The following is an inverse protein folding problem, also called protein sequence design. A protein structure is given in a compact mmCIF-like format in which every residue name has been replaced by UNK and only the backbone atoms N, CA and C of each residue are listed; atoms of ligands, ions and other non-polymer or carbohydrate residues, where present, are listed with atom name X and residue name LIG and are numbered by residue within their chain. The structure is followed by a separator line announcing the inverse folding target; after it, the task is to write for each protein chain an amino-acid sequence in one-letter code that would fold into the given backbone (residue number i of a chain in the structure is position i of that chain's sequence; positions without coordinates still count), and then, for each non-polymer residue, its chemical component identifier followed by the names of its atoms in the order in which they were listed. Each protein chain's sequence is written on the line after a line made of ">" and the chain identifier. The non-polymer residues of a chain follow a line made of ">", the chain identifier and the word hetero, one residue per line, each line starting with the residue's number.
data_IF_657185104249
#
_entry.id   IF_657185104249
#
_cell.length_a   1.000
_cell.length_b   1.000
_cell.length_c   1.000
_cell.angle_alpha   90.00
_cell.angle_beta   90.00
_cell.angle_gamma   90.00
#
_symmetry.space_group_name_H-M   'P 1'
#
loop_
_entity.id
_entity.type
_entity.pdbx_description
1 polymer ?
#
# COMPACT_ATOMS: atom_id res chain seq x y z
N UNK A 1 23.41 4.15 4.87
CA UNK A 1 22.98 5.00 4.42
C UNK A 1 21.85 3.76 3.64
N UNK A 2 20.21 3.91 3.61
CA UNK A 2 19.85 3.03 2.97
C UNK A 2 19.51 3.45 1.51
N UNK A 3 19.92 2.86 0.41
CA UNK A 3 19.74 3.63 -0.67
C UNK A 3 18.67 3.55 -1.79
N UNK A 4 18.31 4.83 -2.37
CA UNK A 4 17.11 5.04 -2.87
C UNK A 4 16.77 4.42 -3.51
N UNK A 5 17.58 3.46 -3.89
CA UNK A 5 17.51 2.23 -5.40
C UNK A 5 16.17 1.45 -4.90
N UNK A 6 16.18 0.85 -3.60
CA UNK A 6 15.78 -0.06 -3.27
C UNK A 6 13.75 -0.29 -3.12
N UNK A 7 13.30 1.07 -3.71
CA UNK A 7 12.28 1.57 -3.62
C UNK A 7 11.68 2.57 -3.98
N UNK A 8 10.67 2.87 -4.51
CA UNK A 8 10.19 3.89 -5.77
C UNK A 8 8.37 3.75 -5.65
N UNK A 9 7.78 4.79 -5.64
CA UNK A 9 6.46 5.50 -4.94
C UNK A 9 5.82 5.99 -6.40
N UNK A 10 4.34 6.10 -6.43
CA UNK A 10 4.24 7.17 -7.52
C UNK A 10 2.57 7.51 -6.41
N UNK A 11 1.79 8.57 -6.55
CA UNK A 11 0.98 9.24 -6.27
C UNK A 11 0.35 10.11 -7.06
N UNK A 12 -1.10 10.26 -7.71
CA UNK A 12 -1.74 10.66 -8.20
C UNK A 12 -2.92 10.58 -7.88
N UNK A 13 -3.41 12.30 -7.43
CA UNK A 13 -4.91 12.32 -6.65
C UNK A 13 -5.92 12.55 -8.25
N UNK A 14 -7.30 12.35 -7.81
CA UNK A 14 -8.10 12.51 -8.93
C UNK A 14 -8.69 13.52 -8.89
N UNK A 15 -8.53 14.20 -7.34
CA UNK A 15 -8.96 15.56 -7.25
C UNK A 15 -7.61 17.14 -6.82
N UNK A 16 -7.77 17.68 -6.73
CA UNK A 16 -7.00 19.14 -5.72
C UNK A 16 -5.98 18.43 -4.58
N UNK A 17 -6.70 17.26 -3.98
CA UNK A 17 -6.41 16.38 -2.88
C UNK A 17 -6.61 15.17 -2.28
N UNK A 18 -5.79 14.15 -2.44
CA UNK A 18 -6.60 12.86 -2.52
C UNK A 18 -6.52 12.02 -1.38
N UNK A 19 -7.12 10.86 -0.68
CA UNK A 19 -7.51 10.08 0.42
C UNK A 19 -5.87 9.50 0.63
N UNK A 20 -5.61 9.17 -0.53
CA UNK A 20 -4.40 7.90 -0.51
C UNK A 20 -3.33 8.45 -0.05
N UNK A 21 -2.38 7.62 0.88
CA UNK A 21 -1.33 7.87 1.12
C UNK A 21 -0.91 6.30 1.36
N UNK A 22 0.85 6.75 0.91
CA UNK A 22 2.23 5.84 1.10
C UNK A 22 3.14 7.04 2.26
N UNK A 23 3.29 5.53 2.56
CA UNK A 23 4.98 6.29 3.85
C UNK A 23 5.79 4.97 4.24
N UNK A 24 6.94 5.17 4.11
CA UNK A 24 8.29 4.53 4.37
C UNK A 24 8.70 4.88 5.38
N UNK A 25 9.44 4.37 6.66
CA UNK A 25 10.38 5.29 7.74
C UNK A 25 11.44 3.90 8.32
N UNK A 26 12.52 4.51 8.40
CA UNK A 26 13.29 3.57 9.69
C UNK A 26 12.49 3.01 10.99
N UNK A 27 12.25 2.42 11.54
CA UNK A 27 11.50 1.62 12.53
C UNK A 27 13.34 1.96 13.84
N UNK A 28 14.15 1.39 13.29
CA UNK A 28 15.07 1.17 14.07
C UNK A 28 16.75 1.06 12.98
N UNK A 29 17.92 0.26 13.52
CA UNK A 29 19.14 -0.35 12.70
C UNK A 29 18.64 -1.30 11.37
N UNK A 30 17.91 -1.87 12.19
CA UNK A 30 17.23 -3.34 11.42
C UNK A 30 16.03 -3.42 10.56
N UNK A 31 14.79 -2.38 10.93
CA UNK A 31 13.88 -2.63 10.31
C UNK A 31 13.40 -1.24 9.90
N UNK A 32 12.73 -1.84 8.64
CA UNK A 32 12.05 -0.32 7.56
C UNK A 32 10.36 -0.60 7.86
N UNK A 33 9.47 0.12 8.48
CA UNK A 33 8.44 0.38 8.58
C UNK A 33 7.38 0.94 7.29
N UNK A 34 6.79 0.30 6.40
CA UNK A 34 6.24 1.15 5.18
C UNK A 34 4.33 0.70 5.31
N UNK A 35 3.62 1.58 4.63
CA UNK A 35 2.66 1.70 4.78
C UNK A 35 2.01 2.28 3.34
N UNK A 36 1.08 1.52 2.96
CA UNK A 36 -0.22 2.44 1.77
C UNK A 36 -1.68 1.89 2.23
N UNK A 37 -2.23 3.33 1.91
CA UNK A 37 -3.78 3.24 2.58
C UNK A 37 -4.60 4.06 1.41
N UNK A 38 -5.59 3.78 2.01
CA UNK A 38 -7.05 4.57 1.39
C UNK A 38 -7.86 4.63 2.22
N UNK A 39 -8.34 6.18 2.33
CA UNK A 39 -9.25 6.21 2.58
C UNK A 39 -10.96 6.79 2.02
N UNK A 40 -11.84 6.73 3.30
CA UNK A 40 -12.82 6.66 2.36
C UNK A 40 -13.59 7.99 2.01
N UNK A 41 -13.96 8.44 0.42
CA UNK A 41 -14.48 9.53 0.30
C UNK A 41 -13.61 10.10 -0.23
N UNK A 42 -13.85 11.87 -0.76
CA UNK A 42 -12.65 12.17 -1.77
C UNK A 42 -13.04 13.54 -1.14
N UNK A 43 -11.70 14.52 -1.66
CA UNK A 43 -11.38 15.88 -1.18
C UNK A 43 -11.36 15.87 0.00
N UNK A 44 -11.16 17.52 0.47
CA UNK A 44 -11.01 18.32 1.41
C UNK A 44 -11.45 17.12 3.12
N UNK A 45 -12.07 16.69 3.10
CA UNK A 45 -12.20 15.42 4.37
C UNK A 45 -11.44 14.56 4.41
N UNK A 46 -11.98 13.74 3.23
CA UNK A 46 -10.62 12.56 3.37
C UNK A 46 -9.19 12.76 3.46
N UNK A 47 -8.59 13.98 2.81
CA UNK A 47 -7.24 14.50 2.66
C UNK A 47 -6.74 15.10 4.15
N UNK A 48 -8.11 15.65 5.30
CA UNK A 48 -7.91 15.94 6.94
C UNK A 48 -7.47 14.06 7.23
N UNK A 49 -8.46 13.90 7.28
CA UNK A 49 -8.41 12.11 7.79
C UNK A 49 -7.27 11.12 7.28
N UNK A 50 -6.99 11.67 6.17
CA UNK A 50 -5.42 10.97 5.54
C UNK A 50 -3.75 11.44 6.19
N UNK A 51 -4.20 12.80 6.79
CA UNK A 51 -3.03 13.33 7.37
C UNK A 51 -3.06 12.55 8.57
N UNK A 52 -4.58 12.59 9.06
CA UNK A 52 -4.35 12.44 10.62
C UNK A 52 -3.91 10.50 10.76
N UNK A 53 -4.57 9.75 9.62
CA UNK A 53 -3.90 8.68 9.96
C UNK A 53 -3.06 8.18 9.86
N UNK A 54 -2.16 8.76 8.27
CA UNK A 54 -0.41 8.98 8.17
C UNK A 54 0.12 9.23 9.76
N UNK A 55 -0.27 10.35 10.42
CA UNK A 55 0.46 10.62 11.20
C UNK A 55 0.30 9.74 12.75
N UNK A 56 -0.77 9.17 12.84
CA UNK A 56 -1.21 8.38 14.31
C UNK A 56 -0.74 7.32 13.80
N UNK A 57 -0.73 6.08 12.61
CA UNK A 57 0.53 5.22 12.05
C UNK A 57 1.51 5.44 11.80
N UNK A 58 2.19 6.04 11.93
CA UNK A 58 3.66 6.80 12.18
C UNK A 58 4.28 6.49 13.31
N UNK A 59 3.50 7.39 14.24
CA UNK A 59 3.58 7.35 15.56
C UNK A 59 3.98 6.16 16.17
N UNK A 60 2.32 5.30 16.43
CA UNK A 60 2.49 4.19 16.77
C UNK A 60 3.91 3.43 16.39
N UNK A 61 3.71 3.30 15.08
CA UNK A 61 4.98 1.89 14.77
C UNK A 61 6.44 2.76 15.13
N UNK A 62 6.83 3.44 15.31
CA UNK A 62 7.81 4.38 15.65
C UNK A 62 8.24 3.39 17.37
N UNK A 63 7.02 3.00 18.02
CA UNK A 63 7.37 2.73 19.34
C UNK A 63 6.47 1.45 19.50
N UNK A 64 5.82 1.08 18.34
CA UNK A 64 5.35 -0.77 18.85
C UNK A 64 6.36 -1.39 18.01
N UNK A 65 6.21 -2.96 18.25
CA UNK A 65 6.92 -3.70 17.43
C UNK A 65 6.23 -4.78 16.80
N UNK A 66 4.80 -4.66 16.87
CA UNK A 66 4.03 -5.58 15.76
C UNK A 66 3.36 -5.01 15.29
N UNK A 67 3.16 -5.34 14.08
CA UNK A 67 2.16 -4.89 13.20
C UNK A 67 0.84 -4.94 13.57
N UNK A 68 0.80 -6.01 14.43
CA UNK A 68 -0.88 -5.87 14.63
C UNK A 68 -1.10 -4.94 15.60
N UNK A 69 -0.10 -4.89 16.59
CA UNK A 69 -0.47 -4.38 17.79
C UNK A 69 -0.66 -2.69 16.95
N UNK A 70 0.15 -2.20 16.42
CA UNK A 70 0.24 -0.88 16.05
C UNK A 70 -1.02 -0.69 15.23
N UNK A 71 -1.58 -1.79 14.27
CA UNK A 71 -3.10 -1.86 13.97
C UNK A 71 -4.10 -1.05 14.66
N UNK A 72 -4.22 -1.90 15.49
CA UNK A 72 -5.22 -2.09 17.18
C UNK A 72 -5.10 -0.36 17.53
N UNK A 73 -3.84 -0.50 17.81
CA UNK A 73 -3.67 0.78 18.07
C UNK A 73 -4.11 2.06 17.91
N UNK A 74 -3.50 2.32 16.80
CA UNK A 74 -4.31 3.04 15.93
C UNK A 74 -6.12 3.20 15.38
N UNK A 75 -6.17 2.03 15.28
CA UNK A 75 -7.46 1.68 14.86
C UNK A 75 -8.62 2.33 16.06
N UNK A 76 -8.28 2.27 17.23
CA UNK A 76 -8.47 2.81 18.40
C UNK A 76 -8.63 4.64 18.66
N UNK A 77 -7.67 4.83 18.27
CA UNK A 77 -7.71 6.53 17.88
C UNK A 77 -8.40 6.96 17.01
N UNK A 78 -8.06 6.37 15.80
CA UNK A 78 -9.01 6.84 14.89
C UNK A 78 -10.69 6.43 14.64
N UNK A 79 -10.61 6.00 15.25
CA UNK A 79 -12.66 5.41 15.87
C UNK A 79 -12.80 6.82 16.62
N UNK A 80 -12.05 7.59 17.06
CA UNK A 80 -12.17 8.56 18.13
C UNK A 80 -12.12 9.94 17.42
N UNK A 81 -11.44 9.66 16.59
CA UNK A 81 -10.82 10.62 15.17
C UNK A 81 -12.36 11.00 14.20
N UNK A 82 -12.77 9.62 13.97
CA UNK A 82 -13.94 9.68 12.70
C UNK A 82 -14.93 11.16 12.90
N UNK A 83 -15.12 11.42 11.80
CA UNK A 83 -16.34 12.05 11.84
C UNK A 83 -16.71 11.38 10.38
N UNK A 84 -17.94 11.78 10.50
CA UNK A 84 -18.82 11.36 9.05
C UNK A 84 -19.01 9.72 8.58
N UNK A 85 -18.57 8.79 9.75
CA UNK A 85 -18.11 7.61 9.65
C UNK A 85 -17.17 7.29 8.58
N UNK A 86 -16.23 8.25 8.89
CA UNK A 86 -14.86 7.96 7.79
C UNK A 86 -14.14 6.92 8.46
N UNK A 87 -13.53 6.29 6.83
CA UNK A 87 -12.63 5.36 7.81
C UNK A 87 -11.42 4.73 6.83
N UNK A 88 -10.64 4.11 7.20
CA UNK A 88 -9.09 3.85 6.03
C UNK A 88 -8.91 2.39 5.71
N UNK A 89 -8.31 2.02 4.63
CA UNK A 89 -7.87 0.71 4.50
C UNK A 89 -6.69 0.79 4.44
N UNK A 90 -5.76 -0.34 5.14
CA UNK A 90 -4.86 0.25 5.86
C UNK A 90 -3.31 -1.57 5.23
N UNK A 91 -2.35 -1.27 4.45
CA UNK A 91 -1.57 -2.53 4.85
C UNK A 91 0.00 -1.89 5.11
N UNK A 92 -0.01 -2.67 6.35
CA UNK A 92 1.00 -1.86 6.96
C UNK A 92 2.43 -3.35 6.86
N UNK A 93 3.63 -3.23 6.61
CA UNK A 93 4.39 -3.99 6.59
C UNK A 93 5.91 -3.56 7.55
N UNK A 94 6.20 -4.69 8.25
CA UNK A 94 7.95 -4.40 8.71
C UNK A 94 8.94 -5.11 8.15
N UNK A 95 9.73 -5.01 7.23
CA UNK A 95 10.61 -5.43 6.95
C UNK A 95 12.32 -5.08 7.80
N UNK A 96 12.56 -6.51 7.78
CA UNK A 96 13.77 -7.06 8.09
C UNK A 96 14.76 -6.93 7.04
N UNK A 97 15.50 -5.87 7.20
CA UNK A 97 16.54 -5.73 6.04
C UNK A 97 17.44 -6.61 5.93
N UNK A 98 18.30 -7.46 6.71
CA UNK A 98 19.54 -8.19 6.73
C UNK A 98 18.44 -9.90 6.66
N UNK A 99 17.45 -10.28 6.80
CA UNK A 99 16.71 -11.31 6.72
C UNK A 99 15.48 -11.21 5.42
N UNK A 100 15.08 -10.27 4.72
CA UNK A 100 14.39 -10.00 4.09
C UNK A 100 12.87 -10.53 4.60
N UNK A 101 12.73 -10.50 5.81
CA UNK A 101 11.65 -11.14 6.31
C UNK A 101 10.78 -9.72 6.31
N UNK A 102 9.31 -10.03 6.06
CA UNK A 102 8.26 -8.79 6.01
C UNK A 102 7.49 -9.80 6.77
N UNK A 103 7.34 -8.76 8.19
CA UNK A 103 5.77 -8.89 9.12
C UNK A 103 4.93 -8.04 8.84
N UNK A 104 3.60 -8.45 8.55
CA UNK A 104 2.96 -7.45 7.83
C UNK A 104 0.87 -7.59 8.62
N UNK A 105 0.23 -6.44 8.59
CA UNK A 105 -0.75 -6.67 8.93
C UNK A 105 -1.94 -5.88 7.86
N UNK A 106 -2.85 -6.77 6.96
CA UNK A 106 -3.92 -5.53 6.42
C UNK A 106 -5.10 -5.74 7.44
N UNK A 107 -5.43 -4.67 6.81
CA UNK A 107 -6.86 -3.88 7.10
C UNK A 107 -7.42 -3.54 6.16
N UNK A 108 -8.04 -4.81 5.49
CA UNK A 108 -9.42 -4.11 4.51
C UNK A 108 -8.10 -3.83 3.03
N UNK A 109 -7.10 -3.26 2.79
CA UNK A 109 -6.56 -2.91 1.84
C UNK A 109 -6.60 -4.19 0.71
N UNK A 110 -6.19 -3.44 -0.40
CA UNK A 110 -5.88 -3.88 -1.71
C UNK A 110 -4.69 -5.32 -1.16
N UNK A 111 -4.31 -6.20 -1.26
CA UNK A 111 -3.57 -7.65 -1.29
C UNK A 111 -2.28 -7.14 -1.88
N UNK A 112 -1.11 -6.67 -1.42
CA UNK A 112 0.03 -6.82 -2.45
C UNK A 112 0.48 -7.97 -3.28
N UNK A 113 1.15 -7.67 -4.17
CA UNK A 113 1.80 -8.78 -5.06
C UNK A 113 3.07 -8.70 -5.27
N UNK A 114 3.48 -9.72 -4.41
CA UNK A 114 4.80 -10.56 -4.72
C UNK A 114 5.12 -10.72 -5.80
N UNK A 115 6.62 -10.06 -6.14
CA UNK A 115 6.96 -10.40 -7.64
C UNK A 115 8.72 -10.92 -7.45
N UNK A 116 8.56 -12.37 -7.62
CA UNK A 116 9.63 -12.86 -7.51
C UNK A 116 10.83 -12.75 -8.44
N UNK A 117 12.15 -12.91 -8.13
CA UNK A 117 13.29 -12.46 -9.00
C UNK A 117 13.28 -13.75 -10.33
N UNK A 118 12.52 -14.64 -9.92
CA UNK A 118 12.34 -16.13 -10.76
C UNK A 118 10.86 -15.69 -11.67
N UNK A 119 10.48 -14.85 -11.83
CA UNK A 119 9.04 -14.47 -12.52
C UNK A 119 7.80 -14.81 -11.91
N UNK A 120 8.19 -15.82 -10.91
CA UNK A 120 6.79 -16.22 -10.19
C UNK A 120 6.28 -14.63 -9.77
N UNK A 121 5.11 -14.55 -9.83
CA UNK A 121 4.10 -13.53 -9.26
C UNK A 121 3.04 -14.00 -8.35
N UNK A 122 2.59 -13.52 -7.16
CA UNK A 122 1.31 -13.78 -6.09
C UNK A 122 1.44 -12.97 -5.41
N UNK A 123 -0.09 -13.10 -5.13
CA UNK A 123 -0.58 -12.26 -4.17
C UNK A 123 -0.20 -12.29 -2.40
N UNK A 124 -0.04 -11.49 -2.19
CA UNK A 124 0.05 -11.69 -0.55
C UNK A 124 -0.97 -11.87 0.27
N UNK A 125 -1.31 -12.97 1.23
CA UNK A 125 -2.59 -13.85 1.47
C UNK A 125 -2.58 -12.21 2.60
N UNK A 126 -4.05 -12.06 2.48
CA UNK A 126 -4.49 -11.12 4.01
C UNK A 126 -4.67 -11.66 5.13
N UNK A 127 -4.54 -10.58 6.01
CA UNK A 127 -4.90 -10.78 7.52
C UNK A 127 -6.54 -11.33 7.76
N UNK A 128 -7.10 -10.55 6.54
CA UNK A 128 -8.56 -10.95 6.34
C UNK A 128 -9.18 -10.15 7.77
N UNK A 129 -8.70 -8.86 8.54
CA UNK A 129 -8.82 -8.02 9.17
C UNK A 129 -9.84 -6.61 8.74
N UNK A 130 -10.62 -5.37 9.55
CA UNK A 130 -11.27 -4.95 9.38
C UNK A 130 -10.52 -3.55 9.00
N UNK A 131 -11.08 -2.99 8.48
CA UNK A 131 -10.64 -1.50 7.89
C UNK A 131 -10.61 -0.81 9.25
N UNK A 132 -9.58 0.64 9.34
CA UNK A 132 -9.34 0.85 11.02
C UNK A 132 -10.22 2.34 11.07
N UNK A 133 -10.61 2.99 12.17
CA UNK A 133 -11.90 3.74 12.12
C UNK A 133 -12.83 3.47 12.42
N UNK A 134 -13.43 2.07 11.55
CA UNK A 134 -14.93 1.39 11.64
C UNK A 134 -15.49 1.23 13.08
N UNK A 135 -14.83 0.19 13.77
CA UNK A 135 -14.96 -0.04 15.07
C UNK A 135 -14.26 -0.33 15.97
N UNK A 136 -14.51 0.35 17.37
CA UNK A 136 -13.67 0.31 18.22
C UNK A 136 -13.21 -0.75 18.81
N UNK A 137 -12.39 -1.27 19.33
CA UNK A 137 -11.42 -2.47 20.00
C UNK A 137 -11.32 -3.70 19.10
N UNK A 138 -11.55 -3.45 17.56
CA UNK A 138 -11.14 -4.52 16.88
C UNK A 138 -10.21 -5.33 16.95
N UNK A 139 -9.73 -6.57 16.62
CA UNK A 139 -8.87 -7.22 16.46
C UNK A 139 -8.09 -7.16 15.37
N UNK A 140 -6.33 -7.10 15.15
CA UNK A 140 -5.56 -7.03 13.85
C UNK A 140 -4.74 -8.52 14.40
N UNK A 141 -4.53 -9.04 13.13
CA UNK A 141 -3.74 -10.07 13.42
C UNK A 141 -2.76 -9.80 12.36
N UNK A 142 -1.62 -10.77 12.33
CA UNK A 142 -0.06 -10.60 11.47
C UNK A 142 0.25 -11.84 10.86
N UNK A 143 0.98 -11.44 9.31
CA UNK A 143 1.14 -12.60 9.00
C UNK A 143 2.89 -12.89 8.81
N UNK A 144 3.93 -13.30 8.31
CA UNK A 144 4.95 -13.30 7.95
C UNK A 144 5.07 -13.62 5.93
N UNK A 145 5.98 -12.62 5.11
CA UNK A 145 6.41 -13.21 3.98
C UNK A 145 7.78 -12.98 4.10
N UNK A 146 8.29 -14.19 3.61
CA UNK A 146 9.85 -14.24 3.24
C UNK A 146 9.79 -13.53 1.44
N UNK A 147 11.17 -12.22 1.59
CA UNK A 147 11.22 -11.97 0.45
C UNK A 147 12.97 -12.58 -0.12
N UNK A 148 13.10 -13.25 -1.36
CA UNK A 148 14.42 -13.57 -1.75
C UNK A 148 15.32 -12.09 -1.72
N UNK A 149 16.67 -11.79 -2.24
CA UNK A 149 17.28 -10.78 -2.65
C UNK A 149 16.87 -11.05 -4.35
N UNK A 150 16.23 -9.94 -4.73
CA UNK A 150 15.99 -9.38 -6.49
C UNK A 150 14.33 -9.95 -6.17
N UNK A 151 13.99 -9.80 -5.20
CA UNK A 151 12.56 -10.28 -5.03
C UNK A 151 11.73 -8.61 -4.93
N UNK A 152 10.86 -8.32 -5.05
CA UNK A 152 9.80 -7.05 -4.98
C UNK A 152 8.64 -7.16 -4.45
N UNK A 153 7.91 -6.24 -3.71
CA UNK A 153 6.94 -6.24 -3.19
C UNK A 153 6.20 -5.27 -3.76
N UNK A 154 4.91 -5.45 -4.82
CA UNK A 154 4.56 -4.36 -5.19
C UNK A 154 3.24 -4.34 -4.27
N UNK A 155 3.09 -2.16 -3.97
CA UNK A 155 1.47 -2.35 -3.37
C UNK A 155 0.93 -1.29 -4.25
N UNK A 156 -0.74 -0.73 -4.11
CA UNK A 156 -1.64 -0.45 -5.05
C UNK A 156 -2.65 -0.02 -3.95
N UNK A 157 -3.22 0.77 -5.00
CA UNK A 157 -4.77 1.28 -4.13
C UNK A 157 -5.79 0.81 -5.36
N UNK A 158 -6.89 0.66 -5.44
CA UNK A 158 -8.10 -0.01 -5.75
C UNK A 158 -8.35 1.06 -7.08
N UNK A 159 -7.99 2.12 -7.46
CA UNK A 159 -7.85 3.52 -8.43
C UNK A 159 -6.66 2.91 -9.71
N UNK A 160 -6.05 1.96 -9.47
CA UNK A 160 -5.35 1.19 -10.55
C UNK A 160 -6.19 0.04 -10.79
N UNK A 161 -6.91 -0.46 -10.49
CA UNK A 161 -7.35 -1.64 -11.12
C UNK A 161 -8.73 -1.19 -11.44
N UNK A 162 -9.08 -0.43 -10.76
CA UNK A 162 -10.77 0.69 -10.89
C UNK A 162 -10.51 1.31 -12.20
N UNK A 163 -9.18 1.84 -12.53
CA UNK A 163 -9.33 2.98 -13.44
C UNK A 163 -9.84 2.39 -14.72
N UNK A 164 -10.65 3.60 -15.69
CA UNK A 164 -11.77 2.90 -16.13
C UNK A 164 -11.68 3.40 -17.75
N UNK A 165 -11.37 2.77 -18.46
CA UNK A 165 -11.81 3.74 -20.20
C UNK A 165 -12.96 4.15 -20.45
N UNK A 166 -12.85 4.79 -21.47
CA UNK A 166 -14.46 5.65 -22.47
C UNK A 166 -15.18 4.63 -22.51
N UNK A 167 -14.90 3.23 -22.70
CA UNK A 167 -16.13 2.24 -22.96
C UNK A 167 -16.84 2.04 -21.16
N UNK A 168 -16.23 2.23 -20.34
CA UNK A 168 -16.40 1.72 -19.06
C UNK A 168 -15.34 0.51 -18.83
N UNK A 169 -14.73 -0.04 -19.39
CA UNK A 169 -14.07 -1.59 -18.92
C UNK A 169 -12.89 -1.03 -17.61
N UNK A 170 -12.60 -1.85 -17.09
CA UNK A 170 -12.02 -1.35 -15.84
C UNK A 170 -10.67 -2.03 -16.08
N UNK A 171 -9.70 -1.48 -15.37
CA UNK A 171 -8.17 -1.95 -15.90
C UNK A 171 -7.69 -3.61 -15.22
N UNK A 172 -8.74 -3.72 -14.49
CA UNK A 172 -8.98 -5.22 -13.66
C UNK A 172 -7.50 -5.64 -12.79
N UNK A 173 -7.57 -6.10 -12.10
CA UNK A 173 -6.65 -7.05 -11.39
C UNK A 173 -5.67 -7.90 -12.40
N UNK A 174 -6.68 -8.77 -13.12
CA UNK A 174 -5.71 -9.73 -13.89
C UNK A 174 -5.00 -8.66 -15.17
N UNK A 175 -4.77 -7.42 -15.59
CA UNK A 175 -4.10 -7.17 -16.61
C UNK A 175 -3.06 -6.62 -15.79
N UNK A 176 -3.24 -6.25 -14.30
CA UNK A 176 -2.09 -5.75 -13.43
C UNK A 176 -1.50 -6.98 -13.03
N UNK A 177 -1.90 -8.27 -12.52
CA UNK A 177 -1.08 -9.45 -12.56
C UNK A 177 -0.36 -9.66 -13.81
N UNK A 178 -0.69 -9.63 -15.31
CA UNK A 178 -0.06 -9.77 -15.97
C UNK A 178 0.82 -9.09 -16.74
N UNK A 179 0.72 -7.36 -16.48
CA UNK A 179 1.98 -6.59 -16.36
C UNK A 179 3.21 -6.93 -15.36
N UNK A 180 2.19 -7.21 -13.87
CA UNK A 180 3.89 -7.24 -13.04
C UNK A 180 4.54 -8.93 -13.35
N UNK A 181 4.29 -9.64 -14.23
CA UNK A 181 4.53 -10.93 -14.40
C UNK A 181 5.67 -10.72 -15.21
N UNK A 182 5.57 -9.55 -16.50
CA UNK A 182 6.73 -9.09 -17.37
C UNK A 182 7.44 -8.18 -16.92
N UNK A 183 7.42 -7.92 -15.98
CA UNK A 183 8.18 -6.93 -14.85
C UNK A 183 9.08 -7.63 -13.73
N UNK A 184 9.03 -8.79 -13.22
CA UNK A 184 9.66 -9.30 -12.44
C UNK A 184 10.95 -9.81 -12.70
N UNK A 185 11.60 -9.40 -11.76
CA UNK A 185 13.00 -8.50 -11.52
C UNK A 185 13.90 -7.33 -12.08
N UNK A 186 12.80 -6.99 -12.31
CA UNK A 186 12.94 -5.03 -12.59
C UNK A 186 13.59 -4.65 -11.35
N UNK A 187 13.89 -3.30 -11.46
CA UNK A 187 14.00 -2.55 -10.18
C UNK A 187 12.59 -1.80 -10.26
N UNK A 188 12.83 -1.21 -8.56
CA UNK A 188 10.97 -0.75 -8.21
C UNK A 188 10.35 0.73 -9.07
N UNK A 189 11.60 1.38 -9.69
CA UNK A 189 11.22 2.39 -10.56
C UNK A 189 10.71 2.12 -11.73
N UNK A 190 11.43 1.03 -12.23
CA UNK A 190 11.26 0.45 -13.71
C UNK A 190 9.77 0.10 -13.70
N UNK A 191 9.16 -0.85 -12.21
CA UNK A 191 8.28 -1.42 -12.19
C UNK A 191 7.14 -0.77 -12.10
N UNK A 192 7.23 1.01 -11.02
CA UNK A 192 5.78 1.51 -10.91
C UNK A 192 6.01 2.22 -12.12
N UNK A 193 7.03 2.93 -12.74
CA UNK A 193 6.65 3.97 -13.95
C UNK A 193 5.77 2.91 -15.09
N UNK A 194 6.20 1.70 -15.51
CA UNK A 194 5.84 0.88 -16.63
C UNK A 194 4.18 0.37 -15.67
N UNK A 195 3.58 0.34 -14.97
CA UNK A 195 2.79 0.09 -14.79
C UNK A 195 1.71 1.50 -14.33
N UNK A 196 2.18 2.60 -14.31
CA UNK A 196 2.24 4.00 -14.53
C UNK A 196 1.61 3.97 -15.71
N UNK A 197 2.73 3.71 -16.52
CA UNK A 197 2.13 4.16 -18.06
C UNK A 197 1.03 3.01 -18.55
N UNK A 198 0.94 1.70 -18.59
CA UNK A 198 0.20 0.94 -18.95
C UNK A 198 -1.53 1.46 -18.43
N UNK A 199 -1.36 1.92 -17.33
CA UNK A 199 -2.82 2.43 -16.47
C UNK A 199 -2.95 3.61 -17.28
N UNK A 200 -2.06 4.49 -17.71
CA UNK A 200 -2.38 5.89 -18.26
C UNK A 200 -2.48 5.49 -20.00
N UNK A 201 -2.29 4.75 -20.65
CA UNK A 201 -2.55 4.23 -21.97
C UNK A 201 -3.91 3.65 -22.04
N UNK A 202 -4.20 3.21 -21.12
CA UNK A 202 -5.84 2.30 -20.88
C UNK A 202 -6.92 3.16 -20.62
N UNK A 203 -6.42 4.36 -20.09
CA UNK A 203 -7.58 5.36 -19.72
C UNK A 203 -7.74 6.53 -20.86
N UNK A 204 -6.90 6.46 -21.40
CA UNK A 204 -6.83 7.73 -22.69
C UNK A 204 -8.08 8.44 -23.24
N UNK A 205 -8.05 9.21 -22.76
CA UNK A 205 -9.92 10.37 -23.43
C UNK A 205 -10.62 10.08 -21.71
N UNK A 206 -10.88 9.38 -20.77
CA UNK A 206 -11.17 8.80 -19.89
C UNK A 206 -11.00 9.91 -18.41
N UNK A 207 -11.67 10.44 -17.96
CA UNK A 207 -11.65 10.81 -16.03
C UNK A 207 -10.87 10.22 -15.71
N UNK A 208 -9.67 10.32 -14.46
CA UNK A 208 -9.13 9.66 -13.48
C UNK A 208 -10.93 9.58 -12.12
N UNK A 209 -11.33 8.67 -12.05
CA UNK A 209 -12.20 8.83 -11.14
C UNK A 209 -11.90 8.05 -9.98
N UNK A 210 -10.69 7.80 -9.09
CA UNK A 210 -10.04 7.39 -8.07
C UNK A 210 -8.63 8.06 -7.95
N UNK A 211 -7.93 7.99 -6.61
CA UNK A 211 -6.88 8.37 -6.54
C UNK A 211 -5.90 7.40 -7.06
N UNK A 212 -4.83 7.11 -7.60
CA UNK A 212 -3.61 6.30 -8.08
C UNK A 212 -2.29 6.17 -7.02
N UNK A 213 -2.39 5.39 -6.21
CA UNK A 213 -1.14 5.26 -5.44
C UNK A 213 -0.51 4.17 -5.44
N UNK A 214 0.57 4.20 -6.06
CA UNK A 214 2.10 2.97 -5.98
C UNK A 214 3.06 2.52 -5.13
N UNK A 215 3.42 1.57 -4.90
CA UNK A 215 4.81 1.97 -4.35
C UNK A 215 5.51 0.02 -4.32
N UNK A 216 6.63 0.13 -4.70
CA UNK A 216 7.39 -0.62 -5.22
C UNK A 216 8.74 -0.82 -4.15
N UNK A 217 8.69 -1.95 -3.34
CA UNK A 217 9.98 -1.94 -2.32
C UNK A 217 10.70 -3.95 -3.08
N UNK A 218 12.13 -3.12 -3.41
CA UNK A 218 13.02 -4.51 -3.27
C UNK A 218 14.00 -4.88 -2.20
N UNK A 219 14.09 -5.86 -1.95
CA UNK A 219 14.85 -6.94 -1.10
C UNK A 219 15.83 -6.47 -1.98
N UNK A 220 17.41 -6.52 -1.36
CA UNK A 220 18.95 -6.60 -1.90
C UNK A 220 19.70 -7.80 -1.34
N UNK A 221 19.33 -8.18 0.23
CA UNK A 221 20.37 -8.88 0.76
C UNK A 221 20.97 -8.36 1.72
#
# INVERSE_FOLDING_TARGET
>A
QMCIRDRYAYMNAAKYVGGDFYDFFRIDQDRLGFVIADVSGKGVPAAIFMAISRTVIRAIALTENSASMCMQRSNNILCQESVNDMFVTVFYGILNIHTGTVTYSNAGHNPPILMKKDGSVSKVPSTGDMILGAINDASYHEKELKMSPGDNLFLYTDGVTEAMNTKHELYSEQRLLENCRTLAGKNPKEVVEKITETVGEFVVGAVQSDDITLLSISYKG
#
